data_IF_987084049562
#
_entry.id   IF_987084049562
#
_cell.length_a   1.000
_cell.length_b   1.000
_cell.length_c   1.000
_cell.angle_alpha   90.00
_cell.angle_beta   90.00
_cell.angle_gamma   90.00
#
_symmetry.space_group_name_H-M   'P 1'
#
loop_
_entity.id
_entity.type
_entity.pdbx_description
1 polymer ?
#
# COMPACT_ATOMS: atom_id res chain seq x y z
N UNK A 1 -19.45 79.57 74.82
CA UNK A 1 -20.03 80.00 73.96
C UNK A 1 -18.94 78.97 72.70
N UNK A 2 -19.43 77.84 72.82
CA UNK A 2 -19.43 77.41 71.09
C UNK A 2 -19.79 76.04 71.11
N UNK A 3 -20.94 75.83 70.34
CA UNK A 3 -21.98 74.58 70.26
C UNK A 3 -21.87 73.72 69.54
N UNK A 4 -22.10 71.79 70.22
CA UNK A 4 -22.37 71.33 69.49
C UNK A 4 -23.70 70.77 68.90
N UNK A 5 -23.39 70.75 67.60
CA UNK A 5 -24.97 69.63 67.19
C UNK A 5 -24.27 69.24 65.75
N UNK A 6 -25.06 68.04 65.62
CA UNK A 6 -24.30 67.72 64.35
C UNK A 6 -25.65 67.14 63.35
N UNK A 7 -25.36 66.49 62.04
CA UNK A 7 -25.78 65.43 60.85
C UNK A 7 -26.36 67.26 60.18
N UNK A 8 -26.14 66.25 58.44
CA UNK A 8 -26.83 66.55 57.27
C UNK A 8 -25.78 67.18 56.43
N UNK A 9 -25.19 66.50 55.57
CA UNK A 9 -25.93 66.04 54.83
C UNK A 9 -25.24 64.79 53.96
N UNK A 10 -25.62 63.40 53.84
CA UNK A 10 -24.99 62.50 53.69
C UNK A 10 -26.41 61.96 52.41
N UNK A 11 -26.86 62.69 51.84
CA UNK A 11 -28.22 62.38 50.65
C UNK A 11 -28.12 63.28 49.61
N UNK A 12 -26.75 62.84 48.87
CA UNK A 12 -26.94 63.65 47.66
C UNK A 12 -25.91 62.62 46.12
N UNK A 13 -25.46 61.29 47.02
CA UNK A 13 -24.81 60.95 45.87
C UNK A 13 -24.90 59.27 45.87
N UNK A 14 -25.53 58.79 46.37
CA UNK A 14 -26.50 57.51 46.35
C UNK A 14 -26.97 57.19 45.10
N UNK A 15 -28.15 57.97 45.10
CA UNK A 15 -28.87 58.38 43.83
C UNK A 15 -28.46 58.47 42.30
N UNK A 16 -27.03 58.54 42.10
CA UNK A 16 -26.08 58.81 41.18
C UNK A 16 -25.69 57.59 40.81
N UNK A 17 -25.39 56.59 41.81
CA UNK A 17 -24.82 55.16 41.29
C UNK A 17 -25.81 53.93 41.16
N UNK A 18 -27.28 54.29 41.53
CA UNK A 18 -28.12 53.14 40.61
C UNK A 18 -28.23 52.71 39.40
N UNK A 19 -28.24 53.93 38.33
CA UNK A 19 -27.89 54.36 36.91
C UNK A 19 -27.17 53.34 36.35
N UNK A 20 -26.73 52.26 36.99
CA UNK A 20 -25.87 51.40 36.39
C UNK A 20 -26.62 50.04 35.56
N UNK A 21 -26.61 50.44 34.13
CA UNK A 21 -27.12 50.11 33.42
C UNK A 21 -27.82 48.43 33.40
N UNK A 22 -28.80 47.87 33.80
CA UNK A 22 -29.19 46.79 33.88
C UNK A 22 -29.42 46.49 32.20
N UNK A 23 -28.24 46.09 32.09
CA UNK A 23 -27.96 45.58 30.27
C UNK A 23 -28.93 43.59 30.28
N UNK A 24 -29.91 44.21 30.15
CA UNK A 24 -30.40 42.50 29.59
C UNK A 24 -30.07 42.61 28.26
N UNK A 25 -29.51 41.52 28.58
CA UNK A 25 -29.06 40.13 27.17
C UNK A 25 -30.62 39.85 26.66
N UNK A 26 -31.21 40.44 26.01
CA UNK A 26 -32.76 40.36 25.20
C UNK A 26 -32.56 39.39 24.26
N UNK A 27 -31.59 39.27 23.68
CA UNK A 27 -31.40 38.06 22.68
C UNK A 27 -29.68 38.16 22.08
N UNK A 28 -29.24 36.48 21.70
CA UNK A 28 -27.82 36.24 20.97
C UNK A 28 -28.17 35.87 19.61
N UNK A 29 -27.81 37.16 18.77
CA UNK A 29 -27.98 36.43 17.18
C UNK A 29 -26.09 35.67 16.71
N UNK A 30 -26.27 35.04 16.36
CA UNK A 30 -25.13 34.09 15.78
C UNK A 30 -25.06 34.21 14.28
N UNK A 31 -24.09 34.40 13.45
CA UNK A 31 -24.48 34.49 12.22
C UNK A 31 -23.16 33.17 11.43
N UNK A 32 -23.78 32.78 10.87
CA UNK A 32 -22.92 31.32 10.23
C UNK A 32 -21.79 31.63 8.73
N UNK A 33 -21.30 30.99 8.70
CA UNK A 33 -20.14 31.02 7.27
C UNK A 33 -19.89 29.69 7.25
N UNK A 34 -20.46 29.07 5.72
CA UNK A 34 -20.01 27.87 5.12
C UNK A 34 -18.88 27.67 4.80
N UNK A 35 -17.95 26.61 4.99
CA UNK A 35 -16.46 26.09 4.93
C UNK A 35 -17.13 25.18 3.72
N UNK A 36 -16.07 24.84 2.25
CA UNK A 36 -16.29 23.61 1.90
C UNK A 36 -15.05 22.41 2.59
N UNK A 37 -15.20 21.49 2.85
CA UNK A 37 -14.63 20.24 2.87
C UNK A 37 -14.43 19.34 2.16
N UNK A 38 -13.16 19.26 1.42
CA UNK A 38 -12.73 18.18 0.08
C UNK A 38 -12.13 16.89 0.52
N UNK A 39 -13.25 16.03 0.86
CA UNK A 39 -12.57 14.61 0.89
C UNK A 39 -12.61 13.49 -0.35
N UNK A 40 -10.74 13.18 -0.32
CA UNK A 40 -10.53 12.15 -1.59
C UNK A 40 -10.60 11.15 -0.62
N UNK A 41 -11.34 10.12 -1.44
CA UNK A 41 -12.00 8.91 -1.14
C UNK A 41 -11.28 7.77 -1.89
N UNK A 42 -9.91 7.46 -1.47
CA UNK A 42 -9.54 5.74 -2.83
C UNK A 42 -10.46 4.77 -3.12
N UNK A 43 -11.33 4.79 -4.47
CA UNK A 43 -12.14 3.69 -4.78
C UNK A 43 -10.96 2.83 -5.81
N UNK A 44 -11.24 1.41 -5.56
CA UNK A 44 -10.81 0.01 -5.85
C UNK A 44 -11.75 -0.01 -7.67
N UNK A 45 -11.07 0.85 -8.49
CA UNK A 45 -12.15 0.51 -9.83
C UNK A 45 -11.82 -0.59 -10.32
N UNK A 46 -10.63 -1.92 -10.08
CA UNK A 46 -10.66 -3.29 -10.84
C UNK A 46 -9.23 -4.07 -10.12
N UNK A 47 -9.37 -5.33 -10.15
CA UNK A 47 -8.32 -6.26 -9.90
C UNK A 47 -7.97 -7.28 -11.19
N UNK A 48 -6.25 -7.65 -11.20
CA UNK A 48 -5.82 -8.41 -12.01
C UNK A 48 -5.63 -9.64 -11.09
N UNK A 49 -6.13 -11.19 -11.55
CA UNK A 49 -5.11 -12.20 -10.87
C UNK A 49 -4.44 -12.51 -11.87
N UNK A 50 -2.69 -12.59 -11.02
CA UNK A 50 -1.84 -13.11 -11.91
C UNK A 50 -1.82 -14.67 -11.12
N UNK A 51 -1.41 -15.87 -11.65
CA UNK A 51 -1.19 -17.08 -11.99
C UNK A 51 -0.28 -17.77 -12.48
N UNK A 52 1.00 -18.45 -12.08
CA UNK A 52 1.89 -19.32 -12.52
C UNK A 52 0.53 -20.95 -12.90
N UNK A 53 0.67 -20.68 -14.43
CA UNK A 53 0.12 -22.12 -14.83
C UNK A 53 1.31 -22.62 -15.26
N UNK A 54 1.47 -24.26 -14.65
CA UNK A 54 2.33 -25.00 -14.87
C UNK A 54 1.92 -25.95 -16.38
N UNK A 55 2.64 -26.37 -17.63
CA UNK A 55 1.90 -27.57 -18.42
C UNK A 55 3.15 -28.25 -18.78
N UNK A 56 2.65 -29.40 -18.33
CA UNK A 56 3.73 -30.93 -19.14
C UNK A 56 3.67 -31.28 -20.15
N UNK A 57 4.80 -31.54 -20.76
CA UNK A 57 4.54 -32.00 -21.75
C UNK A 57 5.68 -33.54 -22.20
N UNK A 58 5.42 -34.56 -22.36
CA UNK A 58 6.08 -35.59 -22.51
C UNK A 58 6.74 -35.85 -23.47
N UNK A 59 8.73 -35.76 -24.31
CA UNK A 59 9.32 -36.21 -25.36
C UNK A 59 9.85 -37.02 -24.66
N UNK A 60 10.51 -37.70 -26.34
CA UNK A 60 10.74 -39.04 -26.81
C UNK A 60 12.31 -38.55 -27.18
N UNK A 61 13.17 -38.55 -26.38
CA UNK A 61 14.53 -38.12 -27.05
C UNK A 61 15.08 -39.18 -27.56
N UNK A 62 15.69 -39.47 -28.47
CA UNK A 62 16.12 -40.72 -29.06
C UNK A 62 17.69 -40.71 -28.62
N UNK A 63 18.13 -41.90 -28.00
CA UNK A 63 19.28 -42.32 -27.69
C UNK A 63 19.63 -43.50 -28.19
N UNK A 64 21.41 -43.38 -29.35
CA UNK A 64 21.87 -44.64 -29.76
C UNK A 64 23.08 -44.99 -28.66
N UNK A 65 22.89 -46.52 -28.32
CA UNK A 65 23.70 -46.59 -27.52
C UNK A 65 23.97 -48.13 -27.90
N UNK A 66 25.43 -48.50 -28.06
CA UNK A 66 26.45 -49.53 -28.21
C UNK A 66 27.08 -50.39 -27.85
N UNK A 67 26.27 -51.32 -28.05
CA UNK A 67 26.97 -53.03 -26.80
C UNK A 67 28.17 -53.83 -27.98
N UNK A 68 29.39 -54.01 -27.58
CA UNK A 68 29.89 -54.46 -28.01
C UNK A 68 30.33 -56.44 -27.49
N UNK A 69 30.33 -57.52 -28.44
CA UNK A 69 30.37 -58.65 -28.08
C UNK A 69 31.23 -59.50 -28.97
N UNK A 70 32.59 -59.86 -28.24
CA UNK A 70 33.35 -61.01 -28.91
C UNK A 70 32.25 -62.28 -28.89
N UNK A 71 32.32 -62.65 -30.48
CA UNK A 71 32.30 -64.27 -30.51
C UNK A 71 33.30 -64.94 -31.22
N UNK A 72 33.30 -66.04 -30.20
CA UNK A 72 34.60 -66.76 -30.64
C UNK A 72 34.00 -68.42 -30.78
N UNK A 73 34.43 -68.66 -31.97
CA UNK A 73 34.11 -70.06 -32.65
C UNK A 73 35.65 -70.97 -33.25
N UNK A 74 35.37 -72.20 -32.05
CA UNK A 74 36.12 -72.98 -32.10
C UNK A 74 36.60 -74.05 -33.55
N UNK A 75 37.32 -73.95 -34.53
CA UNK A 75 36.62 -75.33 -35.36
C UNK A 75 37.90 -76.18 -35.38
N UNK A 76 37.41 -77.43 -35.82
CA UNK A 76 37.97 -78.66 -35.86
C UNK A 76 39.37 -79.00 -36.56
N UNK A 77 40.27 -79.46 -36.30
CA UNK A 77 41.67 -79.73 -37.32
C UNK A 77 42.61 -78.69 -37.60
N UNK A 78 42.29 -77.52 -37.00
CA UNK A 78 43.41 -76.16 -36.86
C UNK A 78 44.45 -76.32 -35.98
N UNK A 79 44.70 -77.27 -35.27
CA UNK A 79 45.76 -77.85 -34.00
C UNK A 79 46.36 -76.65 -33.16
N UNK A 80 44.91 -75.69 -32.84
CA UNK A 80 45.15 -74.71 -32.01
C UNK A 80 44.33 -75.08 -30.28
N UNK A 81 45.04 -74.89 -29.35
CA UNK A 81 44.02 -74.91 -27.87
C UNK A 81 43.22 -73.34 -27.87
N UNK A 82 42.24 -73.30 -27.68
CA UNK A 82 41.81 -71.44 -27.47
C UNK A 82 41.02 -71.63 -26.07
N UNK A 83 42.10 -70.64 -25.08
CA UNK A 83 41.53 -70.75 -23.44
C UNK A 83 40.11 -69.14 -23.17
N UNK A 84 39.66 -69.46 -23.02
CA UNK A 84 38.64 -68.30 -22.53
C UNK A 84 38.55 -68.28 -20.40
N UNK A 85 39.54 -67.16 -19.69
CA UNK A 85 39.24 -67.11 -18.44
C UNK A 85 39.94 -68.22 -18.09
N UNK A 86 40.83 -68.80 -18.44
CA UNK A 86 41.95 -70.16 -18.08
C UNK A 86 41.37 -71.54 -17.99
N UNK A 87 39.80 -71.46 -18.87
CA UNK A 87 39.42 -73.07 -18.87
C UNK A 87 39.58 -72.81 -20.73
N UNK A 88 39.78 -74.19 -21.31
CA UNK A 88 39.82 -74.97 -22.49
C UNK A 88 38.26 -74.70 -23.25
N UNK A 89 38.61 -73.72 -24.42
CA UNK A 89 36.93 -73.95 -25.26
C UNK A 89 36.64 -75.43 -25.97
N UNK A 90 35.71 -75.37 -25.88
CA UNK A 90 35.24 -76.92 -26.48
C UNK A 90 34.95 -76.61 -28.17
N UNK A 91 35.46 -77.75 -29.02
CA UNK A 91 35.01 -77.48 -30.38
C UNK A 91 33.70 -77.63 -30.21
N UNK A 92 33.63 -76.93 -31.74
CA UNK A 92 31.88 -76.62 -31.74
C UNK A 92 31.18 -75.67 -31.26
N UNK A 93 31.58 -75.04 -30.26
CA UNK A 93 31.14 -74.13 -29.19
C UNK A 93 31.07 -72.68 -29.60
N UNK A 94 29.99 -71.93 -29.50
CA UNK A 94 30.13 -70.42 -29.64
C UNK A 94 29.97 -70.19 -28.51
N UNK A 95 31.43 -69.03 -27.75
CA UNK A 95 31.46 -68.10 -26.70
C UNK A 95 30.92 -66.70 -26.68
N UNK A 96 30.15 -66.04 -26.07
CA UNK A 96 30.00 -64.76 -26.36
C UNK A 96 30.67 -64.46 -24.94
N UNK A 97 31.52 -63.30 -25.13
CA UNK A 97 31.98 -62.39 -24.08
C UNK A 97 31.50 -60.74 -24.22
N UNK A 98 31.25 -60.40 -23.05
CA UNK A 98 30.65 -59.15 -23.36
C UNK A 98 31.74 -58.16 -23.19
N UNK A 99 32.36 -57.37 -24.39
CA UNK A 99 33.46 -55.98 -24.51
C UNK A 99 32.96 -55.08 -23.21
N UNK A 100 31.80 -54.36 -24.10
CA UNK A 100 31.47 -52.85 -23.88
C UNK A 100 29.95 -52.95 -24.08
N UNK A 101 29.67 -51.78 -23.08
CA UNK A 101 27.98 -51.35 -22.63
C UNK A 101 28.02 -50.30 -22.70
N UNK A 102 27.35 -49.33 -23.24
CA UNK A 102 26.83 -47.65 -23.26
C UNK A 102 25.63 -47.87 -22.42
N UNK A 103 25.48 -47.24 -21.69
CA UNK A 103 24.16 -46.63 -20.38
C UNK A 103 23.80 -45.48 -20.39
N UNK A 104 22.73 -45.07 -20.66
CA UNK A 104 21.90 -43.92 -20.46
C UNK A 104 21.90 -43.29 -19.62
N UNK A 105 22.24 -42.18 -18.63
CA UNK A 105 21.95 -41.41 -17.79
C UNK A 105 21.00 -40.14 -18.28
N UNK A 106 19.94 -39.50 -17.71
CA UNK A 106 18.82 -38.81 -18.04
C UNK A 106 18.86 -37.90 -16.92
N UNK A 107 19.00 -36.81 -16.67
CA UNK A 107 19.32 -35.40 -16.11
C UNK A 107 18.32 -34.18 -16.54
N UNK A 108 17.47 -34.48 -15.92
CA UNK A 108 16.50 -33.14 -16.35
C UNK A 108 16.68 -31.62 -15.81
N UNK A 109 17.47 -30.84 -16.47
CA UNK A 109 17.38 -29.31 -16.06
C UNK A 109 16.72 -28.25 -16.52
N UNK A 110 16.40 -27.28 -15.26
CA UNK A 110 15.60 -26.21 -15.49
C UNK A 110 16.28 -25.18 -15.35
N UNK A 111 15.77 -24.45 -16.51
CA UNK A 111 16.50 -23.28 -17.00
C UNK A 111 15.46 -21.76 -16.59
N UNK A 112 15.57 -20.63 -16.20
CA UNK A 112 14.40 -19.50 -16.22
C UNK A 112 13.70 -19.64 -17.96
N UNK A 113 12.67 -18.96 -17.77
CA UNK A 113 12.36 -19.23 -19.31
C UNK A 113 12.04 -17.79 -20.11
N UNK A 114 11.54 -16.86 -18.71
CA UNK A 114 11.00 -15.36 -18.91
C UNK A 114 11.29 -15.15 -17.71
N UNK A 115 11.71 -13.42 -17.42
CA UNK A 115 11.28 -12.94 -16.57
C UNK A 115 9.89 -12.04 -16.64
N UNK A 116 9.22 -11.94 -15.77
CA UNK A 116 7.70 -10.89 -15.68
C UNK A 116 7.68 -9.63 -14.53
N UNK A 117 7.53 -8.97 -15.06
CA UNK A 117 8.18 -7.41 -13.79
C UNK A 117 6.62 -7.07 -14.15
N UNK A 118 5.80 -6.69 -12.87
CA UNK A 118 4.67 -6.24 -12.42
C UNK A 118 4.84 -4.85 -11.92
N UNK A 119 4.31 -3.48 -12.44
CA UNK A 119 4.74 -2.10 -12.08
C UNK A 119 3.17 -1.76 -11.96
N UNK A 120 2.91 -0.66 -10.99
CA UNK A 120 1.82 0.31 -10.51
C UNK A 120 2.45 1.69 -10.76
N UNK A 121 1.64 2.55 -12.24
CA UNK A 121 1.94 3.69 -12.27
C UNK A 121 0.90 4.55 -11.44
N UNK A 122 1.15 5.81 -11.13
CA UNK A 122 0.05 6.37 -10.14
C UNK A 122 0.24 7.86 -11.39
N UNK A 123 -0.66 8.35 -11.71
CA UNK A 123 -1.17 9.37 -11.82
C UNK A 123 -1.97 10.59 -11.31
N UNK A 124 -1.52 11.76 -11.35
CA UNK A 124 -2.48 12.90 -10.53
C UNK A 124 -2.78 13.71 -11.53
N UNK A 125 -4.31 14.03 -11.18
CA UNK A 125 -5.28 15.20 -11.91
C UNK A 125 -5.62 15.96 -11.21
N UNK A 126 -5.94 17.09 -11.63
CA UNK A 126 -6.45 18.57 -10.59
C UNK A 126 -8.15 18.19 -10.96
N UNK A 127 -8.97 17.95 -10.31
CA UNK A 127 -10.45 18.21 -10.82
C UNK A 127 -10.86 19.55 -9.74
N UNK A 128 -11.45 20.57 -10.97
CA UNK A 128 -12.62 21.77 -9.65
C UNK A 128 -13.83 21.72 -9.89
N UNK A 129 -14.02 21.64 -8.80
CA UNK A 129 -15.69 21.65 -8.04
C UNK A 129 -15.93 23.08 -7.75
N UNK A 130 -17.47 23.60 -8.49
CA UNK A 130 -17.65 25.00 -8.30
C UNK A 130 -18.32 24.20 -6.76
N UNK A 131 -18.40 25.15 -5.94
CA UNK A 131 -19.06 25.24 -4.64
C UNK A 131 -19.47 26.35 -4.52
N UNK A 132 -20.76 27.08 -3.75
CA UNK A 132 -21.38 27.85 -3.65
C UNK A 132 -21.50 27.88 -1.95
N UNK A 133 -20.42 28.84 -1.63
CA UNK A 133 -20.75 28.99 -0.10
C UNK A 133 -21.37 30.64 0.16
N UNK A 134 -21.94 30.66 1.51
CA UNK A 134 -23.09 31.62 1.94
C UNK A 134 -21.97 31.72 3.13
N UNK A 135 -22.07 33.60 3.39
CA UNK A 135 -21.51 34.48 4.91
C UNK A 135 -22.80 34.98 5.21
N UNK A 136 -23.43 34.85 6.45
CA UNK A 136 -24.49 36.08 7.10
C UNK A 136 -23.70 37.11 7.41
N UNK A 137 -23.98 38.37 6.78
CA UNK A 137 -23.72 39.55 7.34
C UNK A 137 -24.83 40.41 8.13
N UNK A 138 -24.36 40.74 8.98
CA UNK A 138 -25.51 41.56 9.99
C UNK A 138 -25.62 42.92 9.67
N UNK A 139 -26.34 43.17 8.99
CA UNK A 139 -26.76 44.85 8.71
C UNK A 139 -28.12 45.21 9.68
N UNK A 140 -27.72 46.25 10.34
CA UNK A 140 -28.60 47.02 11.44
C UNK A 140 -29.01 48.16 10.71
N UNK A 141 -29.76 48.87 10.61
CA UNK A 141 -30.37 49.99 10.50
C UNK A 141 -31.06 50.18 11.58
N UNK A 142 -30.73 51.73 11.97
CA UNK A 142 -31.11 52.40 13.67
C UNK A 142 -30.90 54.01 13.46
N UNK A 143 -32.25 54.24 12.42
CA UNK A 143 -32.57 55.35 12.74
C UNK A 143 -32.47 56.66 13.67
N UNK A 144 -32.84 55.66 14.95
CA UNK A 144 -32.70 56.17 16.74
C UNK A 144 -31.35 56.62 17.32
N UNK A 145 -30.25 55.72 16.80
CA UNK A 145 -28.86 55.83 17.12
C UNK A 145 -28.62 54.74 17.99
N UNK A 146 -29.40 53.95 18.56
CA UNK A 146 -30.05 52.95 19.73
C UNK A 146 -28.58 51.85 19.78
N UNK A 147 -27.87 51.71 18.57
CA UNK A 147 -27.26 50.56 18.47
C UNK A 147 -25.55 50.91 18.69
N UNK A 148 -24.74 50.61 19.88
CA UNK A 148 -23.11 50.82 20.21
C UNK A 148 -22.50 49.32 20.30
N UNK A 149 -21.98 49.50 18.69
CA UNK A 149 -21.08 48.23 18.55
C UNK A 149 -19.89 48.29 19.15
N UNK A 150 -19.46 46.62 19.70
CA UNK A 150 -18.94 46.74 20.82
C UNK A 150 -18.25 45.69 20.04
N UNK A 151 -16.70 46.42 19.07
CA UNK A 151 -16.02 45.61 18.85
C UNK A 151 -14.87 44.49 20.05
N UNK A 152 -15.30 43.08 19.91
CA UNK A 152 -14.98 42.46 20.64
C UNK A 152 -13.70 42.05 20.23
N UNK A 153 -12.54 41.66 20.98
CA UNK A 153 -11.27 41.70 20.53
C UNK A 153 -11.06 40.37 20.05
N UNK A 154 -10.66 40.34 18.25
CA UNK A 154 -10.11 39.20 17.55
C UNK A 154 -9.45 38.24 18.49
N UNK A 155 -9.77 36.91 19.28
CA UNK A 155 -8.73 35.86 19.45
C UNK A 155 -7.96 35.13 18.97
N UNK A 156 -7.48 36.20 17.86
CA UNK A 156 -6.19 35.38 17.17
C UNK A 156 -5.02 36.83 16.85
N UNK A 157 -4.87 37.45 17.40
CA UNK A 157 -3.76 38.18 18.24
C UNK A 157 -2.45 37.55 18.86
N UNK A 158 -2.02 37.23 18.53
CA UNK A 158 -0.61 36.68 19.44
C UNK A 158 -0.21 37.42 19.97
N UNK A 159 -0.06 37.45 21.62
CA UNK A 159 0.56 38.47 22.83
C UNK A 159 1.84 38.51 21.93
N UNK A 160 2.31 39.99 22.22
CA UNK A 160 3.66 40.19 21.46
C UNK A 160 4.46 40.64 22.91
N UNK A 161 4.79 39.82 23.51
CA UNK A 161 5.11 40.30 25.16
C UNK A 161 4.65 38.89 26.29
N UNK A 162 5.28 38.16 26.11
CA UNK A 162 5.68 37.04 26.94
C UNK A 162 6.58 36.21 26.69
#
# INVERSE_FOLDING_TARGET
>A
MDEYRPDQDAHTDSARREREDRRELIERLRLYEERANVEVVPEVVGAVTIRRVVTERQEMVPITLRREHLEITVKENTGGRATLNGEELEVGRVYEVPLYEERAQFEKLVYPLSDVTIAKEARTYTQTQEVTLRREELAVEDPQGLVRERTMPSPLDPDPSR
#
